data_IF_504383638274
#
_entry.id   IF_504383638274
#
_cell.length_a   1.000
_cell.length_b   1.000
_cell.length_c   1.000
_cell.angle_alpha   90.00
_cell.angle_beta   90.00
_cell.angle_gamma   90.00
#
_symmetry.space_group_name_H-M   'P 1'
#
loop_
_entity.id
_entity.type
_entity.pdbx_description
1 polymer ?
#
# COMPACT_ATOMS: atom_id res chain seq x y z
N UNK A 1 -20.69 14.76 9.26
CA UNK A 1 -19.68 13.84 8.75
C UNK A 1 -20.34 13.35 7.27
N UNK A 2 -19.71 13.54 6.43
CA UNK A 2 -20.32 13.47 4.93
C UNK A 2 -21.00 11.45 4.94
N UNK A 3 -22.49 11.27 4.43
CA UNK A 3 -22.58 9.85 4.30
C UNK A 3 -22.65 10.18 2.93
N UNK A 4 -21.33 9.76 2.25
CA UNK A 4 -21.39 9.06 0.93
C UNK A 4 -22.05 7.77 0.30
N UNK A 5 -22.20 7.34 -0.42
CA UNK A 5 -22.99 5.91 -0.60
C UNK A 5 -21.13 5.74 -1.83
N UNK A 6 -20.88 4.13 -0.59
CA UNK A 6 -19.65 3.72 -1.29
C UNK A 6 -19.89 2.99 -2.23
N UNK A 7 -19.27 3.10 -3.81
CA UNK A 7 -19.43 1.76 -4.64
C UNK A 7 -18.14 0.82 -4.43
N UNK A 8 -17.99 -0.30 -4.16
CA UNK A 8 -16.64 -1.21 -3.75
C UNK A 8 -16.73 -1.69 -5.67
N UNK A 9 -15.62 -1.32 -5.55
CA UNK A 9 -14.91 -2.07 -6.92
C UNK A 9 -14.15 -3.44 -6.70
N UNK A 10 -14.22 -4.08 -7.53
CA UNK A 10 -13.56 -5.40 -7.19
C UNK A 10 -11.85 -5.36 -7.94
N UNK A 11 -11.42 -6.19 -7.59
CA UNK A 11 -9.38 -6.38 -7.21
C UNK A 11 -8.93 -7.43 -7.83
N UNK A 12 -8.24 -6.91 -8.44
CA UNK A 12 -7.48 -8.52 -9.47
C UNK A 12 -6.53 -9.27 -8.25
N UNK A 13 -6.38 -10.52 -8.66
CA UNK A 13 -5.51 -11.03 -7.88
C UNK A 13 -4.45 -10.76 -7.19
N UNK A 14 -3.74 -9.94 -7.92
CA UNK A 14 -2.61 -8.91 -7.33
C UNK A 14 -2.68 -7.84 -6.54
N UNK A 15 -4.13 -7.35 -6.31
CA UNK A 15 -4.84 -6.59 -5.26
C UNK A 15 -4.75 -5.48 -5.91
N UNK A 16 -4.51 -4.94 -7.46
CA UNK A 16 -4.97 -3.52 -8.34
C UNK A 16 -6.41 -3.48 -8.22
N UNK A 17 -6.67 -2.80 -8.58
CA UNK A 17 -8.30 -2.45 -8.99
C UNK A 17 -8.26 -2.94 -10.26
N UNK A 18 -9.73 -3.78 -10.57
CA UNK A 18 -10.22 -4.05 -11.69
C UNK A 18 -10.86 -2.94 -12.20
N UNK A 19 -10.14 -3.03 -13.20
CA UNK A 19 -10.56 -1.66 -14.49
C UNK A 19 -11.69 -2.42 -14.90
N UNK A 20 -11.85 -3.49 -15.20
CA UNK A 20 -13.03 -4.20 -15.65
C UNK A 20 -14.68 -4.15 -15.23
N UNK A 21 -14.07 -4.12 -13.63
CA UNK A 21 -15.45 -3.74 -13.25
C UNK A 21 -15.25 -2.83 -12.45
N UNK A 22 -14.96 -2.07 -12.15
CA UNK A 22 -14.75 -0.33 -12.86
C UNK A 22 -15.59 0.11 -13.41
N UNK A 23 -15.55 -0.42 -14.83
CA UNK A 23 -15.91 0.34 -16.29
C UNK A 23 -17.61 -0.26 -16.12
N UNK A 24 -17.71 -1.08 -15.33
CA UNK A 24 -18.98 -1.75 -15.00
C UNK A 24 -20.22 -0.84 -14.08
N UNK A 25 -19.20 -0.37 -13.21
CA UNK A 25 -19.48 0.42 -11.85
C UNK A 25 -19.92 2.03 -12.00
N UNK A 26 -18.97 2.40 -13.04
CA UNK A 26 -18.92 3.73 -13.79
C UNK A 26 -20.10 3.73 -14.77
N UNK A 27 -20.59 2.96 -15.53
CA UNK A 27 -21.51 2.44 -16.17
C UNK A 27 -22.79 3.00 -15.78
N UNK A 28 -23.49 1.88 -14.34
CA UNK A 28 -24.28 2.14 -13.57
C UNK A 28 -24.26 2.91 -12.66
N UNK A 29 -23.82 3.92 -12.72
CA UNK A 29 -23.85 5.52 -12.11
C UNK A 29 -23.13 6.33 -12.83
N UNK A 30 -23.82 6.19 -14.09
CA UNK A 30 -23.19 7.37 -15.36
C UNK A 30 -23.68 8.75 -15.35
N UNK A 31 -24.96 9.24 -14.27
CA UNK A 31 -25.79 10.19 -14.10
C UNK A 31 -24.95 11.38 -13.15
N UNK A 32 -23.97 10.27 -12.39
CA UNK A 32 -23.37 10.93 -11.08
C UNK A 32 -21.92 11.14 -11.63
N UNK A 33 -21.28 12.47 -11.01
CA UNK A 33 -19.60 12.28 -11.25
C UNK A 33 -19.57 11.24 -10.00
N UNK A 34 -17.91 10.95 -10.50
CA UNK A 34 -17.68 9.86 -9.83
C UNK A 34 -16.12 10.50 -8.78
N UNK A 35 -15.96 9.98 -7.97
CA UNK A 35 -14.34 10.67 -6.78
C UNK A 35 -14.04 9.12 -6.42
N UNK A 36 -12.78 8.85 -6.89
CA UNK A 36 -12.20 7.86 -7.02
C UNK A 36 -10.85 7.82 -6.59
N UNK A 37 -10.55 6.46 -5.23
CA UNK A 37 -9.48 6.16 -4.21
C UNK A 37 -8.34 5.32 -5.47
N UNK A 38 -7.32 5.76 -5.81
CA UNK A 38 -6.26 4.98 -6.19
C UNK A 38 -5.22 4.71 -5.16
N UNK A 39 -5.36 3.40 -5.22
CA UNK A 39 -3.79 2.96 -4.01
C UNK A 39 -2.79 3.07 -4.58
N UNK A 40 -1.59 3.50 -4.43
CA UNK A 40 -0.25 3.53 -4.84
C UNK A 40 0.72 2.70 -3.06
N UNK A 41 0.08 1.46 -3.08
CA UNK A 41 0.36 0.72 -2.50
C UNK A 41 -0.69 0.18 -1.62
N UNK A 42 -1.51 -0.77 -2.03
CA UNK A 42 -2.68 -1.49 -1.02
C UNK A 42 -1.74 -1.98 0.15
N UNK A 43 -2.37 -1.71 1.21
CA UNK A 43 -2.25 -2.20 2.28
C UNK A 43 -1.60 -3.89 3.04
N UNK A 44 -2.65 -4.56 2.07
CA UNK A 44 -2.19 -6.19 2.30
C UNK A 44 -1.38 -6.45 1.45
N UNK A 45 -1.73 -6.58 -0.46
CA UNK A 45 -0.83 -7.16 -1.10
C UNK A 45 0.18 -6.22 -1.59
N UNK A 46 0.37 -4.62 -1.39
CA UNK A 46 1.52 -3.79 -1.61
C UNK A 46 1.23 -3.59 -3.28
N UNK A 47 0.21 -4.11 -3.81
CA UNK A 47 -0.49 -3.42 -5.28
C UNK A 47 -0.51 -2.16 -5.69
N UNK A 48 0.04 -1.90 -6.48
CA UNK A 48 -0.06 -0.07 -7.23
C UNK A 48 -0.68 -0.31 -8.53
N UNK A 49 -1.79 0.69 -8.03
CA UNK A 49 -3.20 0.82 -9.48
C UNK A 49 -2.66 1.29 -10.82
N UNK A 50 -2.84 0.86 -11.56
CA UNK A 50 -2.45 1.38 -12.92
C UNK A 50 -3.28 3.20 -12.88
N UNK A 51 -2.61 3.88 -12.64
CA UNK A 51 -3.02 5.46 -12.77
C UNK A 51 -3.83 5.68 -13.70
N UNK A 52 -2.88 4.58 -15.02
CA UNK A 52 -2.88 5.76 -16.66
C UNK A 52 -4.26 4.71 -17.42
N UNK A 53 -4.43 3.54 -16.48
CA UNK A 53 -5.46 2.70 -17.19
C UNK A 53 -6.79 3.62 -16.44
N UNK A 54 -6.82 3.57 -14.80
CA UNK A 54 -7.57 4.19 -14.69
C UNK A 54 -8.22 5.72 -14.71
N UNK A 55 -7.80 6.22 -15.29
CA UNK A 55 -7.69 7.80 -15.89
C UNK A 55 -8.23 7.56 -17.55
N UNK A 56 -7.98 6.50 -18.05
CA UNK A 56 -8.25 6.11 -19.41
C UNK A 56 -10.13 5.66 -19.01
N UNK A 57 -9.77 4.96 -18.67
CA UNK A 57 -11.09 3.68 -18.21
C UNK A 57 -12.66 5.09 -18.03
N UNK A 58 -12.36 5.96 -17.12
CA UNK A 58 -12.92 7.27 -17.04
C UNK A 58 -13.30 8.28 -17.97
N UNK A 59 -11.99 8.08 -19.27
CA UNK A 59 -12.37 9.39 -20.34
C UNK A 59 -13.28 8.69 -21.14
N UNK A 60 -12.63 7.63 -21.59
CA UNK A 60 -13.25 6.63 -22.72
C UNK A 60 -15.02 6.00 -22.64
N UNK A 61 -15.53 6.34 -20.98
CA UNK A 61 -16.69 5.96 -20.96
C UNK A 61 -17.48 7.43 -20.17
N UNK A 62 -16.93 8.60 -20.75
CA UNK A 62 -17.63 9.74 -20.67
C UNK A 62 -17.74 10.52 -19.45
N UNK A 63 -16.35 10.42 -18.49
CA UNK A 63 -16.35 11.01 -17.53
C UNK A 63 -15.06 12.09 -17.32
N UNK A 64 -14.80 12.64 -18.36
CA UNK A 64 -13.63 13.52 -18.66
C UNK A 64 -14.44 15.02 -18.52
N UNK A 65 -13.94 15.50 -17.15
CA UNK A 65 -14.38 16.78 -15.99
C UNK A 65 -15.14 16.75 -15.36
N UNK A 66 -15.67 15.37 -15.24
CA UNK A 66 -16.73 14.99 -14.30
C UNK A 66 -15.74 14.15 -13.29
N UNK A 67 -14.95 13.83 -12.87
CA UNK A 67 -14.28 12.90 -11.88
C UNK A 67 -13.54 13.44 -11.07
N UNK A 68 -13.44 13.19 -9.83
CA UNK A 68 -11.91 13.08 -9.15
C UNK A 68 -10.73 12.10 -8.64
N UNK A 69 -9.86 12.24 -8.92
CA UNK A 69 -8.78 11.36 -7.99
C UNK A 69 -8.42 11.50 -7.47
N UNK A 70 -8.11 11.07 -6.02
CA UNK A 70 -7.11 10.92 -5.06
C UNK A 70 -6.43 9.45 -5.07
N UNK A 71 -5.02 10.10 -5.02
CA UNK A 71 -3.89 9.11 -5.36
C UNK A 71 -3.59 8.62 -3.44
N UNK A 72 -3.90 7.46 -3.03
CA UNK A 72 -3.25 7.35 -1.88
C UNK A 72 -2.16 6.54 -1.47
N UNK A 73 -1.08 7.64 -1.96
CA UNK A 73 0.41 6.94 -1.34
C UNK A 73 0.57 6.68 -0.42
N UNK A 74 -0.13 6.14 0.83
CA UNK A 74 0.21 6.49 2.00
C UNK A 74 1.72 6.03 2.36
N UNK A 75 1.72 4.24 2.04
CA UNK A 75 3.14 3.76 2.42
C UNK A 75 3.80 4.09 0.86
N UNK A 76 3.67 3.76 -0.57
CA UNK A 76 4.68 4.03 -1.64
C UNK A 76 4.48 5.31 -2.23
N UNK A 77 4.20 6.25 -1.74
CA UNK A 77 4.04 7.58 -2.39
C UNK A 77 5.50 8.07 -2.47
N UNK A 78 6.10 7.85 -1.50
CA UNK A 78 7.66 8.12 -1.01
C UNK A 78 8.64 6.97 -1.62
N UNK A 79 8.02 5.98 -2.74
CA UNK A 79 9.17 5.52 -3.10
C UNK A 79 9.32 5.09 -4.14
N UNK A 80 7.41 4.93 -5.37
CA UNK A 80 7.74 4.81 -6.28
C UNK A 80 8.53 5.38 -7.23
N UNK A 81 8.83 7.01 -6.25
CA UNK A 81 9.65 7.89 -7.23
C UNK A 81 10.84 7.15 -7.43
N UNK A 82 11.23 6.95 -7.12
CA UNK A 82 13.01 5.84 -6.71
C UNK A 82 12.66 4.21 -7.33
N UNK A 83 11.41 4.22 -8.47
CA UNK A 83 11.39 2.62 -8.07
C UNK A 83 11.38 3.15 -9.74
N UNK A 84 12.16 1.59 -10.67
CA UNK A 84 12.35 1.84 -12.12
C UNK A 84 10.92 1.36 -12.88
N UNK A 85 10.86 1.80 -13.75
CA UNK A 85 9.59 2.06 -14.81
C UNK A 85 8.09 2.01 -14.15
N UNK A 86 8.07 2.49 -12.49
CA UNK A 86 6.85 2.66 -12.01
C UNK A 86 5.90 4.13 -12.41
N UNK A 87 4.44 3.36 -12.17
CA UNK A 87 3.70 4.68 -12.97
C UNK A 87 4.03 5.94 -12.38
N UNK A 88 3.79 7.16 -13.13
CA UNK A 88 4.16 8.23 -12.56
C UNK A 88 2.72 8.96 -12.20
N UNK A 89 2.77 9.08 -10.72
CA UNK A 89 1.70 10.00 -10.05
C UNK A 89 2.34 11.38 -10.05
N UNK A 90 1.72 12.20 -10.67
CA UNK A 90 1.65 13.54 -11.18
C UNK A 90 0.94 14.24 -11.58
N UNK A 91 0.31 15.63 -10.88
CA UNK A 91 -0.54 16.81 -10.92
C UNK A 91 -0.85 16.94 -12.62
N UNK A 92 0.47 16.40 -13.81
CA UNK A 92 0.39 16.63 -15.03
C UNK A 92 -0.82 15.95 -15.29
N UNK A 93 -1.17 14.95 -15.07
CA UNK A 93 -2.15 13.98 -14.62
C UNK A 93 -3.35 14.42 -14.49
N UNK A 94 -4.53 14.22 -14.82
CA UNK A 94 -6.00 15.38 -14.35
C UNK A 94 -7.11 14.31 -13.07
N UNK A 95 -5.19 14.38 -11.73
CA UNK A 95 -5.36 13.90 -10.48
C UNK A 95 -5.67 15.40 -9.73
N UNK A 96 -6.83 14.83 -8.52
CA UNK A 96 -7.07 16.11 -7.98
C UNK A 96 -6.39 16.15 -6.37
N UNK A 97 -5.95 15.02 -5.78
CA UNK A 97 -4.88 14.88 -4.85
C UNK A 97 -4.18 13.83 -4.70
N UNK A 98 -2.99 13.83 -3.65
CA UNK A 98 -2.06 13.00 -3.57
C UNK A 98 -2.23 13.01 -1.80
N UNK A 99 -2.44 11.97 -1.02
CA UNK A 99 -1.32 11.68 0.08
C UNK A 99 -0.50 10.79 0.48
N UNK A 100 0.65 11.11 1.35
CA UNK A 100 1.23 10.27 1.61
C UNK A 100 1.63 10.23 3.02
N UNK A 101 2.18 8.97 4.16
CA UNK A 101 2.44 9.01 5.46
C UNK A 101 3.67 9.04 5.56
N UNK A 102 4.56 9.83 6.64
CA UNK A 102 5.84 10.18 7.33
C UNK A 102 6.15 9.86 7.88
N UNK A 103 5.03 8.74 8.71
CA UNK A 103 5.45 7.64 9.81
C UNK A 103 5.62 6.14 9.58
N UNK A 104 5.39 6.11 7.98
CA UNK A 104 5.58 4.62 7.07
C UNK A 104 7.30 4.76 6.79
N UNK A 105 6.88 4.84 5.33
CA UNK A 105 8.57 4.33 4.79
C UNK A 105 9.79 5.85 5.11
N UNK A 106 9.28 6.93 5.26
CA UNK A 106 10.67 7.79 6.03
C UNK A 106 10.73 8.01 7.31
N UNK A 107 9.90 7.42 8.06
CA UNK A 107 10.05 6.85 9.54
C UNK A 107 10.26 7.75 10.50
N UNK A 108 9.44 9.07 10.57
CA UNK A 108 8.80 9.89 11.75
C UNK A 108 8.41 8.82 12.82
N UNK A 109 8.80 9.33 14.44
CA UNK A 109 8.35 8.57 15.10
C UNK A 109 6.88 9.14 15.74
N UNK A 110 6.46 9.82 15.13
CA UNK A 110 4.57 10.16 15.64
C UNK A 110 3.92 10.02 14.03
N UNK A 111 2.91 9.48 13.97
CA UNK A 111 1.99 9.87 13.14
C UNK A 111 1.92 10.84 12.50
N UNK A 112 2.38 10.95 11.23
CA UNK A 112 1.87 12.31 10.51
C UNK A 112 2.36 12.21 9.00
N UNK A 113 1.92 13.04 7.97
CA UNK A 113 1.93 12.85 6.54
C UNK A 113 1.31 14.07 6.19
N UNK A 114 1.85 13.80 4.25
CA UNK A 114 1.23 15.14 3.68
C UNK A 114 0.41 15.15 2.70
N UNK A 115 -0.52 16.02 2.90
CA UNK A 115 -1.64 15.94 1.40
C UNK A 115 -1.19 17.10 0.79
N UNK A 116 -1.32 17.19 -0.90
CA UNK A 116 -1.18 17.89 -1.63
C UNK A 116 -2.27 17.65 -2.60
N UNK A 117 -2.88 19.13 -3.30
CA UNK A 117 -4.34 19.21 -4.04
C UNK A 117 -3.89 20.34 -4.23
N UNK A 118 -5.11 20.76 -5.65
CA UNK A 118 -4.85 21.79 -6.35
C UNK A 118 -5.40 22.96 -5.55
N UNK A 119 -4.82 24.47 -5.75
CA UNK A 119 -5.42 25.15 -5.47
C UNK A 119 -6.72 25.95 -5.21
N UNK A 120 -7.40 25.33 -6.00
CA UNK A 120 -8.83 25.66 -6.89
C UNK A 120 -9.90 24.80 -5.51
N UNK A 121 -9.38 23.68 -5.57
CA UNK A 121 -10.12 23.04 -4.13
C UNK A 121 -9.73 23.32 -2.85
N UNK A 122 -8.88 24.04 -2.40
CA UNK A 122 -8.68 24.97 -1.12
C UNK A 122 -9.28 25.97 -0.96
N UNK A 123 -9.53 26.96 -2.39
CA UNK A 123 -10.56 27.90 -2.53
C UNK A 123 -11.91 28.07 -2.30
N UNK A 124 -12.41 26.82 -2.68
CA UNK A 124 -14.09 26.14 -2.44
C UNK A 124 -13.63 25.72 -1.21
N UNK A 125 -13.13 25.57 -0.14
CA UNK A 125 -13.13 25.19 0.90
C UNK A 125 -12.94 26.10 2.05
N UNK A 126 -11.58 27.36 1.75
CA UNK A 126 -11.26 28.16 2.92
C UNK A 126 -12.16 28.59 3.11
N UNK A 127 -12.52 28.98 4.54
CA UNK A 127 -12.91 30.40 5.69
C UNK A 127 -12.29 31.32 5.76
N UNK A 128 -12.10 32.51 5.83
CA UNK A 128 -11.38 34.01 6.69
C UNK A 128 -11.72 32.97 7.87
N UNK A 129 -10.74 33.39 9.13
CA UNK A 129 -10.59 32.87 10.14
C UNK A 129 -9.97 34.62 11.18
N UNK A 130 -10.55 34.83 11.56
CA UNK A 130 -10.12 36.65 11.96
C UNK A 130 -9.17 36.37 12.87
N UNK A 131 -9.14 35.59 13.97
CA UNK A 131 -8.25 35.50 15.22
C UNK A 131 -6.64 34.94 15.00
N UNK A 132 -7.27 34.36 13.59
CA UNK A 132 -5.48 33.23 13.01
C UNK A 132 -4.84 34.13 12.35
N UNK A 133 -5.41 35.36 11.80
CA UNK A 133 -4.69 36.21 10.48
C UNK A 133 -4.07 35.39 9.36
N UNK A 134 -5.32 34.02 9.01
CA UNK A 134 -4.79 33.20 8.32
C UNK A 134 -6.44 32.72 7.79
N UNK A 135 -6.20 31.73 6.67
CA UNK A 135 -7.35 31.13 5.81
C UNK A 135 -7.08 29.52 6.53
N UNK A 136 -7.93 29.22 7.31
CA UNK A 136 -7.68 27.78 7.44
C UNK A 136 -8.90 26.68 6.44
N UNK A 137 -7.77 26.08 6.39
CA UNK A 137 -8.39 25.01 5.12
C UNK A 137 -8.32 23.53 5.71
N UNK A 138 -7.84 23.31 7.25
CA UNK A 138 -7.44 21.96 7.69
C UNK A 138 -8.53 21.39 8.65
N UNK A 139 -8.65 20.35 8.61
CA UNK A 139 -9.50 19.59 9.55
C UNK A 139 -9.39 19.74 10.74
N UNK A 140 -7.96 19.88 11.46
CA UNK A 140 -7.41 19.60 12.39
C UNK A 140 -7.37 21.34 12.63
N UNK A 141 -7.97 21.90 13.55
CA UNK A 141 -7.33 23.25 14.66
C UNK A 141 -5.86 23.47 14.54
N UNK A 142 -5.20 22.24 16.30
CA UNK A 142 -4.16 22.72 16.90
C UNK A 142 -3.38 21.11 15.98
N UNK A 143 -2.15 21.82 15.43
CA UNK A 143 -1.70 20.72 14.54
C UNK A 143 -0.08 20.39 15.14
N UNK A 144 0.43 19.61 14.91
CA UNK A 144 1.83 19.07 15.47
C UNK A 144 2.68 19.36 14.58
N UNK A 145 3.57 20.66 15.57
CA UNK A 145 4.65 21.14 15.08
C UNK A 145 5.90 20.72 15.17
N UNK A 146 6.27 19.30 15.46
CA UNK A 146 7.18 18.33 15.84
C UNK A 146 7.30 17.63 14.34
N UNK A 147 6.32 17.32 13.70
CA UNK A 147 6.00 16.59 12.04
C UNK A 147 6.95 16.94 11.01
N UNK A 148 6.66 18.24 10.73
CA UNK A 148 7.26 18.90 9.98
C UNK A 148 8.75 18.98 10.26
N UNK A 149 9.55 18.80 11.34
CA UNK A 149 10.98 19.40 11.74
C UNK A 149 11.36 17.95 11.44
N UNK A 150 10.69 16.46 11.77
CA UNK A 150 11.55 15.34 11.64
C UNK A 150 11.30 14.91 10.16
N UNK A 151 10.22 15.60 9.24
CA UNK A 151 10.10 15.15 8.13
C UNK A 151 11.16 15.85 7.15
N UNK A 152 11.34 17.26 7.55
CA UNK A 152 12.37 18.20 7.03
C UNK A 152 14.13 17.63 7.45
N UNK A 153 14.15 16.95 8.63
CA UNK A 153 15.38 16.75 9.01
C UNK A 153 15.95 15.19 8.08
N UNK A 154 14.77 14.63 7.91
CA UNK A 154 15.04 13.00 7.20
C UNK A 154 15.39 13.27 6.00
N UNK A 155 14.42 14.25 5.29
CA UNK A 155 14.77 14.78 3.60
C UNK A 155 15.87 15.09 3.31
N UNK A 156 16.48 15.95 4.47
CA UNK A 156 17.54 16.44 3.97
C UNK A 156 19.08 16.17 4.05
N UNK A 157 18.53 15.12 5.23
CA UNK A 157 19.66 13.92 5.64
C UNK A 157 20.13 12.91 4.85
N UNK A 158 18.79 12.53 4.45
CA UNK A 158 18.67 10.93 3.33
C UNK A 158 18.93 11.71 1.81
N UNK A 159 18.70 12.76 1.52
CA UNK A 159 18.37 13.25 0.26
C UNK A 159 17.96 12.42 -1.11
N UNK A 160 17.91 12.52 -1.98
CA UNK A 160 17.43 11.88 -3.49
C UNK A 160 17.99 10.62 -3.27
N UNK A 161 19.46 10.15 -3.17
CA UNK A 161 20.14 9.37 -3.39
C UNK A 161 20.12 8.10 -2.05
N UNK A 162 19.85 8.81 -1.19
CA UNK A 162 19.32 7.83 0.07
C UNK A 162 18.29 7.00 0.08
N UNK A 163 17.34 7.98 -0.34
CA UNK A 163 16.05 7.46 -0.49
C UNK A 163 16.00 6.31 -1.43
N UNK A 164 16.37 6.56 -2.80
CA UNK A 164 16.57 5.77 -3.71
C UNK A 164 17.41 4.38 -3.46
N UNK A 165 18.83 4.56 -2.72
CA UNK A 165 19.13 3.70 -1.80
C UNK A 165 18.38 2.84 -1.01
N UNK A 166 17.35 3.15 0.06
CA UNK A 166 16.90 2.59 1.10
C UNK A 166 15.80 2.01 -0.12
N UNK A 167 15.00 2.33 -1.20
CA UNK A 167 13.74 2.01 -1.64
C UNK A 167 14.28 0.24 -2.22
N UNK A 168 15.33 0.71 -2.93
CA UNK A 168 15.94 -0.18 -3.61
C UNK A 168 16.47 -1.63 -2.52
N UNK A 169 16.86 -0.85 -1.55
CA UNK A 169 17.47 -2.30 -0.54
C UNK A 169 16.13 -3.08 0.09
N UNK A 170 14.85 -2.10 -0.01
CA UNK A 170 13.91 -2.97 0.13
C UNK A 170 12.77 -3.69 -0.48
N UNK A 171 13.23 -3.28 -1.97
CA UNK A 171 12.32 -4.79 -2.95
C UNK A 171 13.14 -5.17 -3.17
N UNK A 172 14.86 -5.37 -2.80
CA UNK A 172 15.61 -6.12 -3.14
C UNK A 172 15.32 -7.64 -1.93
N UNK A 173 15.05 -6.61 -0.63
CA UNK A 173 15.23 -7.64 0.49
C UNK A 173 13.76 -8.51 0.41
N UNK A 174 12.61 -7.74 0.20
CA UNK A 174 11.46 -7.99 -0.24
C UNK A 174 11.26 -8.97 -1.00
N UNK A 175 11.95 -9.11 -2.25
CA UNK A 175 12.73 -10.13 -3.24
C UNK A 175 12.98 -11.62 -2.65
N UNK A 176 14.10 -10.97 -2.07
CA UNK A 176 14.94 -12.28 -1.11
C UNK A 176 14.17 -12.89 -0.31
N UNK A 177 13.34 -12.24 0.38
CA UNK A 177 12.44 -13.01 1.69
C UNK A 177 11.06 -13.85 0.74
N UNK A 178 10.81 -13.82 0.01
CA UNK A 178 9.48 -13.92 -1.23
C UNK A 178 10.27 -15.40 -1.54
N UNK A 179 11.82 -15.22 -2.20
CA UNK A 179 12.29 -16.32 -2.86
C UNK A 179 12.63 -17.30 -2.02
N UNK A 180 13.42 -17.35 -0.72
CA UNK A 180 13.40 -18.05 0.49
C UNK A 180 12.35 -18.52 1.02
N UNK A 181 11.15 -18.14 1.19
CA UNK A 181 9.46 -18.39 1.97
C UNK A 181 9.75 -19.58 0.63
N UNK A 182 9.25 -19.50 -0.61
CA UNK A 182 9.61 -20.46 -1.72
C UNK A 182 10.06 -21.45 -1.19
N UNK A 183 11.40 -21.20 -1.29
CA UNK A 183 12.10 -22.39 -1.30
C UNK A 183 12.00 -23.23 0.34
N UNK A 184 11.42 -22.45 0.98
CA UNK A 184 10.99 -23.55 2.12
C UNK A 184 9.78 -24.32 1.93
N UNK A 185 9.45 -24.11 0.95
CA UNK A 185 7.86 -24.85 0.60
C UNK A 185 6.79 -24.09 1.37
N UNK A 186 6.51 -22.66 1.21
CA UNK A 186 6.01 -21.78 2.03
C UNK A 186 5.28 -20.96 1.00
N UNK A 187 4.14 -21.22 0.50
CA UNK A 187 3.34 -20.61 -0.02
C UNK A 187 3.29 -18.73 -0.06
N UNK A 188 4.08 -17.70 -0.93
CA UNK A 188 4.30 -16.66 -0.91
C UNK A 188 4.10 -16.01 -2.09
N UNK A 189 3.61 -14.58 -2.50
CA UNK A 189 3.31 -13.44 -3.22
C UNK A 189 3.98 -12.05 -3.38
N UNK A 190 4.71 -11.82 -4.12
CA UNK A 190 5.00 -10.22 -4.05
C UNK A 190 4.50 -9.69 -5.60
N UNK A 191 3.89 -8.00 -5.08
CA UNK A 191 3.98 -7.75 -6.66
C UNK A 191 5.13 -6.98 -7.41
N UNK A 192 5.59 -6.67 -8.57
CA UNK A 192 6.51 -6.36 -9.22
C UNK A 192 7.47 -5.14 -8.28
N UNK A 193 6.69 -3.92 -8.10
CA UNK A 193 6.98 -2.89 -7.41
C UNK A 193 6.61 -2.46 -6.18
N UNK A 194 6.46 -4.03 -4.92
CA UNK A 194 6.04 -4.02 -3.99
C UNK A 194 7.50 -3.99 -2.64
N UNK A 195 7.68 -3.39 -2.08
CA UNK A 195 8.24 -4.36 -0.76
C UNK A 195 7.32 -4.95 0.09
N UNK A 196 6.24 -5.48 0.01
CA UNK A 196 5.32 -5.91 0.76
C UNK A 196 5.10 -7.79 0.84
N UNK A 197 5.81 -8.32 1.15
CA UNK A 197 5.68 -9.90 1.17
C UNK A 197 4.72 -10.55 1.31
N UNK A 198 3.37 -11.09 0.84
CA UNK A 198 2.10 -11.86 1.53
C UNK A 198 2.67 -13.40 1.41
N UNK A 199 2.26 -14.38 2.44
CA UNK A 199 2.13 -15.71 2.49
C UNK A 199 1.28 -16.32 3.53
N UNK A 200 1.24 -17.51 3.67
CA UNK A 200 0.45 -18.25 4.28
C UNK A 200 0.58 -17.52 5.70
N UNK A 201 -0.61 -17.80 6.52
CA UNK A 201 -0.90 -17.34 7.88
C UNK A 201 0.07 -18.34 8.40
N UNK A 202 0.91 -17.83 9.62
CA UNK A 202 1.33 -18.58 10.98
C UNK A 202 0.27 -19.50 11.76
N UNK A 203 0.17 -20.25 12.21
CA UNK A 203 -0.85 -21.34 12.79
C UNK A 203 -0.51 -20.86 14.70
N UNK A 204 0.41 -20.32 14.62
CA UNK A 204 0.92 -20.25 16.38
C UNK A 204 0.93 -18.64 16.60
N UNK A 205 -0.45 -18.12 17.25
CA UNK A 205 -0.56 -16.49 17.64
C UNK A 205 0.47 -16.20 18.40
N UNK A 206 1.14 -16.89 19.39
CA UNK A 206 2.49 -16.42 20.20
C UNK A 206 3.55 -15.99 18.63
N UNK A 207 3.73 -16.66 18.02
CA UNK A 207 4.50 -16.65 17.17
C UNK A 207 4.16 -15.20 16.03
N UNK A 208 3.07 -14.72 15.67
CA UNK A 208 1.99 -13.71 14.99
C UNK A 208 2.02 -12.63 16.18
N UNK A 209 2.28 -12.59 17.12
CA UNK A 209 2.28 -11.44 17.90
C UNK A 209 3.94 -11.17 18.18
N UNK A 210 4.55 -12.55 18.82
CA UNK A 210 6.21 -12.00 18.78
C UNK A 210 6.94 -10.88 17.65
N UNK A 211 6.26 -11.25 16.23
CA UNK A 211 6.71 -10.79 15.17
C UNK A 211 5.61 -9.62 14.79
N UNK A 212 4.78 -9.47 15.14
CA UNK A 212 3.78 -8.43 15.10
C UNK A 212 3.18 -8.61 13.67
N UNK A 213 2.87 -9.70 12.94
CA UNK A 213 2.38 -9.59 11.68
C UNK A 213 0.82 -9.24 11.61
N UNK A 214 0.67 -8.79 10.95
CA UNK A 214 -0.95 -8.71 10.31
C UNK A 214 -1.11 -9.57 9.28
N UNK A 215 -1.77 -10.00 10.00
CA UNK A 215 -2.81 -11.56 9.20
C UNK A 215 -4.72 -11.04 8.94
N UNK A 216 -4.58 -11.60 8.08
CA UNK A 216 -6.28 -11.32 7.34
C UNK A 216 -6.74 -13.30 6.56
N UNK A 217 -7.72 -13.34 7.21
CA UNK A 217 -8.33 -14.78 6.73
C UNK A 217 -6.54 -16.00 6.98
N UNK A 218 -6.41 -16.45 5.75
CA UNK A 218 -5.61 -17.50 5.67
C UNK A 218 -3.93 -16.63 5.49
N UNK A 219 -4.11 -15.27 5.50
CA UNK A 219 -2.88 -15.06 4.57
C UNK A 219 -2.11 -14.12 5.97
N UNK A 220 -1.09 -13.46 5.56
CA UNK A 220 -0.47 -12.84 6.51
C UNK A 220 0.69 -12.24 5.47
N UNK A 221 1.13 -11.00 6.15
CA UNK A 221 2.09 -10.06 4.74
C UNK A 221 3.51 -9.99 6.39
N UNK A 222 4.62 -9.41 5.50
CA UNK A 222 5.57 -8.50 6.10
C UNK A 222 5.76 -7.19 5.33
N UNK A 223 5.85 -5.98 5.78
CA UNK A 223 6.56 -5.30 4.97
C UNK A 223 7.79 -4.75 5.39
N UNK A 224 8.73 -4.89 4.34
CA UNK A 224 9.82 -4.65 4.42
C UNK A 224 10.64 -3.42 4.33
N UNK A 225 10.54 -2.93 5.35
CA UNK A 225 11.16 -1.37 5.52
C UNK A 225 12.49 -1.22 5.96
N UNK A 226 12.75 0.30 5.33
CA UNK A 226 14.68 0.37 5.68
C UNK A 226 15.06 -0.54 6.88
N UNK A 227 14.72 -0.59 7.94
CA UNK A 227 15.08 -1.01 8.81
C UNK A 227 15.07 -2.86 8.71
N UNK A 228 14.86 -2.86 7.83
CA UNK A 228 14.44 -4.60 7.99
C UNK A 228 15.99 -4.94 7.12
N UNK A 229 16.58 -5.50 7.91
CA UNK A 229 17.91 -5.92 7.06
C UNK A 229 18.02 -7.71 6.76
N UNK A 230 18.79 -8.54 6.23
CA UNK A 230 18.50 -9.79 5.97
C UNK A 230 19.02 -10.51 7.40
N UNK A 231 19.44 -10.32 8.14
CA UNK A 231 19.84 -11.01 8.86
C UNK A 231 18.47 -10.97 9.84
N UNK A 232 17.83 -10.28 10.16
CA UNK A 232 16.22 -10.06 10.81
C UNK A 232 15.53 -10.89 10.25
N UNK A 233 15.36 -11.01 8.63
CA UNK A 233 14.88 -11.69 7.73
C UNK A 233 15.20 -13.30 7.71
N UNK A 234 16.59 -13.93 7.60
CA UNK A 234 16.70 -14.72 8.33
C UNK A 234 16.64 -15.55 9.62
N UNK A 235 16.97 -14.35 10.57
CA UNK A 235 16.38 -14.86 11.48
C UNK A 235 14.83 -15.55 12.04
N UNK A 236 14.18 -14.41 11.30
CA UNK A 236 12.55 -14.67 10.84
C UNK A 236 12.33 -15.99 10.35
N UNK A 237 13.10 -16.03 9.31
CA UNK A 237 12.81 -16.96 8.38
C UNK A 237 12.73 -18.49 9.36
N UNK A 238 14.37 -18.63 9.92
CA UNK A 238 14.82 -19.87 10.33
C UNK A 238 13.71 -20.34 11.66
N UNK A 239 13.40 -19.18 12.11
CA UNK A 239 12.17 -19.45 13.59
C UNK A 239 10.93 -19.92 12.97
N UNK A 240 10.47 -19.23 11.39
CA UNK A 240 9.31 -19.66 11.11
C UNK A 240 9.58 -21.16 10.53
N UNK A 241 10.16 -21.65 9.82
CA UNK A 241 10.61 -22.99 9.36
C UNK A 241 10.85 -24.08 10.36
N UNK A 242 11.10 -23.39 11.19
CA UNK A 242 11.24 -24.55 12.49
C UNK A 242 10.31 -24.68 13.20
N UNK A 243 9.19 -23.48 13.94
CA UNK A 243 7.88 -23.65 14.15
C UNK A 243 7.04 -24.20 13.64
N UNK A 244 7.09 -24.07 12.25
CA UNK A 244 6.12 -24.76 11.12
C UNK A 244 6.20 -25.83 10.73
N UNK A 245 7.44 -26.76 11.04
CA UNK A 245 7.80 -28.03 11.14
C UNK A 245 6.70 -28.95 12.44
N UNK A 246 6.60 -28.32 13.74
CA UNK A 246 6.31 -28.36 14.51
C UNK A 246 4.47 -28.74 14.48
N UNK A 247 3.87 -27.29 13.66
CA UNK A 247 2.56 -27.01 13.56
C UNK A 247 2.06 -28.31 12.99
N UNK A 248 2.53 -28.32 12.34
CA UNK A 248 2.20 -29.71 11.17
C UNK A 248 2.78 -31.17 11.31
N UNK A 249 3.22 -31.06 12.30
CA UNK A 249 4.20 -32.66 12.29
C UNK A 249 3.06 -34.23 12.62
N UNK A 250 1.84 -33.64 13.34
CA UNK A 250 0.91 -34.27 13.55
C UNK A 250 0.40 -35.51 11.65
N UNK A 251 0.76 -35.16 10.57
CA UNK A 251 0.06 -35.14 9.28
C UNK A 251 -1.49 -34.54 9.21
N UNK A 252 -2.25 -34.45 10.48
CA UNK A 252 -3.49 -34.50 10.50
C UNK A 252 -3.70 -32.48 10.00
N UNK A 253 -2.64 -32.09 10.56
CA UNK A 253 -2.66 -30.44 10.16
C UNK A 253 -2.56 -30.38 8.94
N UNK A 254 -2.56 -29.52 8.15
CA UNK A 254 -1.96 -28.72 6.95
C UNK A 254 -1.96 -27.34 6.52
N UNK A 255 -0.81 -27.17 6.12
CA UNK A 255 -0.79 -25.13 5.85
C UNK A 255 -2.14 -25.09 5.29
N UNK A 256 -2.64 -23.70 5.59
CA UNK A 256 -3.80 -23.16 4.82
C UNK A 256 -3.83 -22.99 3.09
N UNK A 257 -4.64 -22.68 2.55
CA UNK A 257 -5.04 -22.49 1.36
C UNK A 257 -4.88 -21.04 0.90
N UNK A 258 -4.13 -20.45 0.25
CA UNK A 258 -4.11 -18.88 -0.13
C UNK A 258 -4.44 -18.74 -1.56
N UNK A 259 -4.43 -20.51 -2.51
CA UNK A 259 -4.43 -19.62 -3.72
C UNK A 259 -5.98 -18.82 -4.63
N UNK A 260 -6.87 -19.16 -3.71
CA UNK A 260 -7.85 -17.85 -3.77
C UNK A 260 -7.52 -16.73 -3.71
N UNK A 261 -6.89 -16.35 -2.67
CA UNK A 261 -6.36 -14.69 -2.61
C UNK A 261 -4.96 -14.46 -3.24
N UNK A 262 -4.03 -15.54 -3.56
CA UNK A 262 -2.67 -14.96 -4.15
C UNK A 262 -2.47 -15.38 -5.33
N UNK A 263 -3.50 -16.12 -5.92
CA UNK A 263 -3.27 -17.22 -7.24
C UNK A 263 -2.39 -18.33 -7.31
N UNK A 264 -2.36 -19.85 -7.38
CA UNK A 264 -2.44 -20.91 -7.56
C UNK A 264 -1.29 -21.18 -7.74
N UNK A 265 -0.14 -20.41 -8.71
CA UNK A 265 1.24 -20.21 -8.45
C UNK A 265 1.81 -19.28 -7.44
N UNK A 266 1.06 -18.98 -6.25
CA UNK A 266 1.75 -18.67 -5.12
C UNK A 266 1.83 -19.23 -4.15
N UNK A 267 0.52 -20.60 -4.68
CA UNK A 267 0.43 -20.92 -3.53
C UNK A 267 1.10 -22.71 -3.44
N UNK A 268 1.58 -22.86 -2.46
CA UNK A 268 2.85 -24.30 -2.31
C UNK A 268 1.99 -25.53 -1.50
N UNK A 269 0.53 -25.05 -1.02
CA UNK A 269 -0.07 -26.56 0.19
C UNK A 269 0.06 -27.35 -0.69
N UNK A 270 -0.51 -28.95 0.02
CA UNK A 270 -0.38 -29.85 -0.71
C UNK A 270 -1.49 -30.30 -1.50
N UNK A 271 -2.95 -28.97 -1.38
CA UNK A 271 -3.82 -29.39 -2.13
C UNK A 271 -3.82 -29.09 -3.99
N UNK A 272 -2.32 -28.64 -4.42
CA UNK A 272 -2.24 -28.39 -5.48
C UNK A 272 -1.34 -29.28 -5.85
N UNK A 273 -0.55 -30.34 -5.29
CA UNK A 273 0.70 -30.93 -5.61
C UNK A 273 -0.13 -32.07 -6.62
#
# INVERSE_FOLDING_TARGET
MYRMDCVKVDTLMSGEIDCADFQRKLLQNRDKPAIINVNIGTTVKGAVDDLDLVIKTLEENGFKGRFYIHCDGALFGLMIPFVKKAPQVTFKKPIGSVSVSGHKFVGCPMPCGVQITRLEYINALSSNVEYLASRDATIMGSRNGHAPIFLWYTLNRKGYRGFQKEVQKCLRNAHYLKDRLKEAGIGAMLNELSSTVVFERPKDEVFVRRWQLACEGNICHVVVMPSVNIDKLDYFLNELVEKRATWYQDGISQPPCIARVVGFENCLCGRHK
#
